data_IF_745765331071
#
_entry.id   IF_745765331071
#
_cell.length_a   1.000
_cell.length_b   1.000
_cell.length_c   1.000
_cell.angle_alpha   90.00
_cell.angle_beta   90.00
_cell.angle_gamma   90.00
#
_symmetry.space_group_name_H-M   'P 1'
#
loop_
_entity.id
_entity.type
_entity.pdbx_description
1 polymer ?
#
# COMPACT_ATOMS: atom_id res chain seq x y z
N UNK A 1 -3.07 -21.43 10.88
CA UNK A 1 -3.40 -20.23 10.23
C UNK A 1 -4.98 -20.51 10.06
N UNK A 2 -5.48 -21.88 9.10
CA UNK A 2 -6.83 -21.93 8.88
C UNK A 2 -7.65 -21.66 9.82
N UNK A 3 -7.60 -22.06 10.47
CA UNK A 3 -8.76 -21.48 11.76
C UNK A 3 -8.88 -20.19 12.33
N UNK A 4 -7.89 -19.31 12.12
CA UNK A 4 -7.77 -17.82 12.65
C UNK A 4 -8.39 -17.17 11.19
N UNK A 5 -8.02 -17.95 9.83
CA UNK A 5 -8.93 -16.86 8.73
C UNK A 5 -10.54 -17.58 8.56
N UNK A 6 -10.92 -18.89 9.81
CA UNK A 6 -11.98 -19.27 9.61
C UNK A 6 -13.10 -18.79 10.03
N UNK A 7 -12.71 -17.66 11.45
CA UNK A 7 -13.23 -16.81 12.38
C UNK A 7 -13.61 -16.20 11.81
N UNK A 8 -15.18 -15.13 11.78
CA UNK A 8 -15.57 -14.51 11.33
C UNK A 8 -14.84 -12.92 11.12
N UNK A 9 -14.17 -12.48 12.77
CA UNK A 9 -13.10 -11.70 12.48
C UNK A 9 -11.99 -11.96 11.46
N UNK A 10 -11.53 -12.92 11.23
CA UNK A 10 -10.78 -13.33 10.20
C UNK A 10 -11.30 -13.26 8.88
N UNK A 11 -12.77 -14.02 8.52
CA UNK A 11 -13.23 -13.80 7.40
C UNK A 11 -13.26 -11.35 6.69
N UNK A 12 -13.89 -11.03 8.20
CA UNK A 12 -14.27 -9.79 8.02
C UNK A 12 -12.56 -9.07 7.39
N UNK A 13 -11.35 -9.41 8.25
CA UNK A 13 -10.37 -8.74 8.14
C UNK A 13 -9.69 -9.56 6.43
N UNK A 14 -10.34 -10.61 6.51
CA UNK A 14 -9.70 -11.06 4.85
C UNK A 14 -10.74 -10.27 3.71
N UNK A 15 -11.56 -10.18 3.62
CA UNK A 15 -12.03 -9.12 2.89
C UNK A 15 -11.68 -8.00 2.24
N UNK A 16 -11.78 -7.20 3.51
CA UNK A 16 -11.30 -5.51 3.82
C UNK A 16 -10.13 -5.81 3.23
N UNK A 17 -8.90 -6.62 3.38
CA UNK A 17 -7.54 -6.76 2.08
C UNK A 17 -7.50 -6.35 0.91
N UNK A 18 -8.88 -6.79 0.57
CA UNK A 18 -9.18 -6.74 -1.16
C UNK A 18 -8.88 -5.42 -1.32
N UNK A 19 -9.28 -4.48 -0.31
CA UNK A 19 -9.83 -3.15 -0.60
C UNK A 19 -8.58 -2.22 -0.55
N UNK A 20 -7.97 -3.10 0.66
CA UNK A 20 -6.81 -1.73 1.16
C UNK A 20 -5.29 -2.44 0.26
N UNK A 21 -5.39 -3.59 0.71
CA UNK A 21 -3.80 -4.59 0.64
C UNK A 21 -3.72 -4.81 -0.56
N UNK A 22 -4.44 -5.79 -1.06
CA UNK A 22 -4.04 -5.76 -2.58
C UNK A 22 -3.36 -4.97 -3.56
N UNK A 23 -4.54 -3.86 -3.60
CA UNK A 23 -4.22 -2.58 -4.45
C UNK A 23 -2.79 -2.04 -4.31
N UNK A 24 -2.48 -1.68 -2.96
CA UNK A 24 -1.14 -1.20 -3.08
C UNK A 24 0.15 -2.43 -3.02
N UNK A 25 -0.36 -3.65 -3.32
CA UNK A 25 0.74 -4.68 -3.66
C UNK A 25 0.59 -4.43 -5.40
N UNK A 26 -0.61 -4.70 -5.78
CA UNK A 26 -0.52 -4.22 -7.54
C UNK A 26 0.14 -3.42 -7.86
N UNK A 27 0.14 -2.06 -7.34
CA UNK A 27 0.46 -0.98 -7.78
C UNK A 27 2.07 -0.60 -7.37
N UNK A 28 2.36 -1.53 -6.82
CA UNK A 28 4.23 -1.74 -6.55
C UNK A 28 4.73 -2.75 -7.31
N UNK A 29 3.73 -3.42 -7.99
CA UNK A 29 4.30 -4.68 -8.81
C UNK A 29 4.33 -4.25 -9.93
N UNK A 30 3.36 -4.12 -10.69
CA UNK A 30 2.30 -4.02 -11.95
C UNK A 30 2.79 -2.17 -12.62
N UNK A 31 2.26 -1.30 -11.47
CA UNK A 31 2.86 0.12 -12.06
C UNK A 31 3.99 0.64 -11.83
N UNK A 32 4.99 -0.23 -10.75
CA UNK A 32 6.22 0.15 -10.67
C UNK A 32 6.97 -0.21 -10.86
N UNK A 33 6.76 -1.89 -11.48
CA UNK A 33 7.26 -3.21 -12.08
C UNK A 33 8.60 -3.26 -11.23
N UNK A 34 7.95 -3.61 -9.68
CA UNK A 34 8.58 -3.95 -8.89
C UNK A 34 8.98 -5.77 -8.53
N UNK A 35 9.52 -6.22 -9.52
CA UNK A 35 9.14 -7.68 -9.46
C UNK A 35 10.21 -8.56 -8.38
N UNK A 36 11.61 -8.06 -8.43
CA UNK A 36 12.88 -8.67 -7.47
C UNK A 36 13.29 -7.36 -6.87
N UNK A 37 14.03 -8.16 -5.76
CA UNK A 37 14.97 -7.43 -4.70
C UNK A 37 16.05 -6.77 -5.38
N UNK A 38 16.57 -5.84 -5.28
CA UNK A 38 17.82 -5.57 -5.99
C UNK A 38 19.01 -6.39 -4.89
N UNK A 39 18.73 -6.16 -3.97
CA UNK A 39 19.59 -6.41 -2.51
C UNK A 39 19.64 -7.85 -2.15
N UNK A 40 20.45 -8.90 -1.55
CA UNK A 40 20.60 -10.21 -0.93
C UNK A 40 20.74 -10.28 0.12
N UNK A 41 19.59 -10.82 1.10
CA UNK A 41 19.53 -11.19 2.24
C UNK A 41 18.54 -10.54 3.00
N UNK A 42 17.95 -10.85 3.72
CA UNK A 42 16.80 -10.25 5.02
C UNK A 42 16.37 -9.08 5.27
N UNK A 43 17.69 -8.44 6.33
CA UNK A 43 18.06 -7.45 6.27
C UNK A 43 18.21 -6.36 5.36
N UNK A 44 18.82 -6.57 4.70
CA UNK A 44 19.26 -5.52 2.88
C UNK A 44 17.73 -5.65 2.74
N UNK A 45 16.96 -6.44 2.12
CA UNK A 45 15.42 -6.64 1.70
C UNK A 45 14.48 -6.26 2.61
N UNK A 46 14.82 -5.89 3.57
CA UNK A 46 13.75 -5.53 4.54
C UNK A 46 13.62 -3.86 4.30
N UNK A 47 15.05 -3.23 3.96
CA UNK A 47 15.41 -1.82 4.09
C UNK A 47 14.72 -1.47 2.69
N UNK A 48 14.77 -2.13 1.62
CA UNK A 48 14.35 -1.82 0.15
C UNK A 48 12.97 -1.76 0.20
N UNK A 49 12.65 -2.74 0.84
CA UNK A 49 10.90 -2.80 0.80
C UNK A 49 10.97 -1.43 1.21
N UNK A 50 10.91 -1.51 2.41
CA UNK A 50 10.94 0.02 3.23
C UNK A 50 10.32 1.25 2.52
N UNK A 51 11.79 1.70 1.73
CA UNK A 51 12.01 3.00 0.74
C UNK A 51 11.07 2.22 0.09
N UNK A 52 10.41 1.49 -0.65
CA UNK A 52 9.35 1.35 -1.57
C UNK A 52 8.11 1.67 -1.26
N UNK A 53 7.70 1.45 0.14
CA UNK A 53 6.53 2.16 0.87
C UNK A 53 6.26 3.24 0.83
N UNK A 54 7.71 3.52 1.64
CA UNK A 54 7.62 4.98 1.82
C UNK A 54 7.45 6.37 0.58
N UNK A 55 7.97 5.79 -0.18
CA UNK A 55 7.86 6.58 -1.77
C UNK A 55 6.44 6.00 -2.29
N UNK A 56 5.91 5.06 -1.79
CA UNK A 56 4.47 4.80 -2.47
C UNK A 56 3.69 5.84 -1.52
N UNK A 57 3.64 5.78 -0.78
CA UNK A 57 3.05 6.39 0.64
C UNK A 57 3.33 7.96 -0.08
N UNK A 58 4.30 8.50 -0.51
CA UNK A 58 4.71 9.50 -0.49
C UNK A 58 3.75 10.04 -1.70
N UNK A 59 4.23 9.25 -3.07
CA UNK A 59 3.08 9.71 -4.11
C UNK A 59 1.36 9.63 -3.55
N UNK A 60 1.08 8.49 -2.73
CA UNK A 60 -0.21 9.16 -2.23
C UNK A 60 -0.78 10.28 -1.92
N UNK A 61 0.29 11.04 -1.01
CA UNK A 61 0.16 11.88 0.14
C UNK A 61 0.28 13.80 -1.03
N UNK A 62 1.23 13.42 -2.19
CA UNK A 62 1.15 14.51 -3.28
C UNK A 62 -0.36 14.46 -4.02
N UNK A 63 -0.85 13.22 -4.42
CA UNK A 63 -1.98 12.88 -5.07
C UNK A 63 -2.71 13.61 -4.13
N UNK A 64 -3.28 13.14 -2.76
CA UNK A 64 -4.37 14.14 -2.06
C UNK A 64 -4.05 15.35 -1.86
N UNK A 65 -2.68 16.13 -1.57
CA UNK A 65 -2.40 17.69 -1.74
C UNK A 65 -3.06 18.38 -2.93
N UNK A 66 -3.02 17.94 -4.48
CA UNK A 66 -3.05 17.93 -5.00
C UNK A 66 -4.88 17.72 -5.55
N UNK A 67 -5.11 17.60 -4.91
CA UNK A 67 -6.81 17.09 -4.86
C UNK A 67 -7.29 18.17 -4.17
N UNK A 68 -6.52 18.40 -2.89
CA UNK A 68 -7.01 19.67 -2.17
C UNK A 68 -7.31 21.00 -2.05
N UNK A 69 -5.49 21.23 -3.18
CA UNK A 69 -5.66 22.40 -3.63
C UNK A 69 -6.84 23.07 -5.09
N UNK A 70 -7.74 21.43 -5.55
CA UNK A 70 -8.54 21.79 -6.79
C UNK A 70 -10.03 21.60 -5.72
N UNK A 71 -10.49 21.49 -4.52
CA UNK A 71 -11.78 21.25 -3.99
C UNK A 71 -11.53 23.74 -3.76
N UNK A 72 -13.04 23.79 -4.10
CA UNK A 72 -13.49 25.63 -4.22
C UNK A 72 -13.29 25.59 -2.44
N UNK A 73 -12.80 26.23 -2.15
CA UNK A 73 -12.64 27.14 -0.55
C UNK A 73 -14.39 27.88 -0.65
N UNK A 74 -15.07 27.22 -0.99
CA UNK A 74 -16.32 27.29 0.21
C UNK A 74 -15.89 28.00 1.65
N UNK A 75 -15.59 29.42 0.87
CA UNK A 75 -15.27 30.26 2.11
C UNK A 75 -16.83 30.44 2.88
N UNK A 76 -16.75 29.95 4.28
CA UNK A 76 -17.78 30.35 5.30
C UNK A 76 -17.03 30.23 6.72
#
# INVERSE_FOLDING_TARGET
>A
VRERLATEEGKRKYSQRKIDVEPVFGQIKHNRQFHRFSLRGLSKNTVEWGLICAAHNLIKWTLKLNQRSKEPQIRR
#
